data_IF_018331453261
#
_entry.id   IF_018331453261
#
_cell.length_a   1.000
_cell.length_b   1.000
_cell.length_c   1.000
_cell.angle_alpha   90.00
_cell.angle_beta   90.00
_cell.angle_gamma   90.00
#
_symmetry.space_group_name_H-M   'P 1'
#
loop_
_entity.id
_entity.type
_entity.pdbx_description
1 polymer ?
#
# COMPACT_ATOMS: atom_id res chain seq x y z
N UNK A 1 -6.08 10.83 5.35
CA UNK A 1 -7.32 11.02 5.12
C UNK A 1 -7.35 12.28 4.23
N UNK A 2 -8.71 12.71 3.11
CA UNK A 2 -8.99 13.90 2.60
C UNK A 2 -9.79 14.86 4.10
N UNK A 3 -9.73 16.03 3.39
CA UNK A 3 -10.39 16.67 4.56
C UNK A 3 -11.79 16.56 4.63
N UNK A 4 -12.32 16.38 3.45
CA UNK A 4 -13.69 15.75 3.42
C UNK A 4 -14.49 14.76 3.91
N UNK A 5 -13.49 14.23 4.26
CA UNK A 5 -14.09 12.70 4.62
C UNK A 5 -13.44 11.94 3.44
N UNK A 6 -13.69 10.30 3.73
CA UNK A 6 -13.36 9.35 2.29
C UNK A 6 -15.16 8.69 2.07
N UNK A 7 -15.66 8.96 0.98
CA UNK A 7 -16.78 9.15 0.41
C UNK A 7 -17.03 6.64 0.92
N UNK A 8 -18.15 7.23 1.72
CA UNK A 8 -18.77 5.90 2.42
C UNK A 8 -19.32 4.97 1.38
N UNK A 9 -18.94 3.68 1.09
CA UNK A 9 -18.63 2.78 0.50
C UNK A 9 -20.17 1.26 0.81
N UNK A 10 -20.78 1.42 0.09
CA UNK A 10 -21.83 0.25 1.00
C UNK A 10 -21.14 -1.10 1.19
N UNK A 11 -21.39 -2.03 2.32
CA UNK A 11 -20.60 -3.15 2.18
C UNK A 11 -21.13 -3.73 0.97
N UNK A 12 -21.67 -4.16 -0.02
CA UNK A 12 -22.19 -5.21 -1.18
C UNK A 12 -21.25 -4.13 -2.02
N UNK A 13 -20.53 -3.10 -1.89
CA UNK A 13 -19.72 -2.55 -3.11
C UNK A 13 -18.27 -2.44 -2.71
N UNK A 14 -17.69 -3.27 -1.83
CA UNK A 14 -16.84 -3.71 -1.17
C UNK A 14 -16.34 -5.41 -1.46
N UNK A 15 -15.57 -5.70 -2.33
CA UNK A 15 -14.71 -6.99 -2.21
C UNK A 15 -15.19 -7.68 -0.90
N UNK A 16 -16.16 -9.18 -1.02
CA UNK A 16 -15.93 -10.23 -0.01
C UNK A 16 -13.99 -10.92 0.02
N UNK A 17 -14.14 -11.42 1.35
CA UNK A 17 -12.68 -11.90 0.99
C UNK A 17 -12.46 -13.32 0.13
N UNK A 18 -13.74 -14.12 0.02
CA UNK A 18 -13.74 -14.93 -0.93
C UNK A 18 -13.48 -13.92 -2.10
N UNK A 19 -14.14 -13.31 -2.92
CA UNK A 19 -13.63 -12.45 -4.45
C UNK A 19 -12.47 -12.28 -4.72
N UNK A 20 -10.96 -11.86 -3.45
CA UNK A 20 -10.34 -11.38 -3.10
C UNK A 20 -9.17 -12.60 -3.71
N UNK A 21 -9.51 -13.71 -2.62
CA UNK A 21 -8.67 -14.81 -2.48
C UNK A 21 -8.53 -15.71 -3.76
N UNK A 22 -10.30 -15.83 -4.69
CA UNK A 22 -10.26 -16.29 -6.06
C UNK A 22 -9.15 -15.72 -7.17
N UNK A 23 -10.01 -14.60 -7.02
CA UNK A 23 -8.89 -13.26 -7.53
C UNK A 23 -7.16 -13.55 -7.39
N UNK A 24 -6.73 -13.17 -6.69
CA UNK A 24 -5.49 -13.24 -5.84
C UNK A 24 -4.91 -14.73 -6.57
N UNK A 25 -5.58 -16.04 -6.45
CA UNK A 25 -5.43 -17.18 -7.39
C UNK A 25 -5.50 -17.33 -8.82
N UNK A 26 -5.98 -16.93 -9.13
CA UNK A 26 -6.12 -16.86 -10.71
C UNK A 26 -4.56 -15.50 -11.14
N UNK A 27 -4.70 -14.68 -10.24
CA UNK A 27 -3.29 -13.78 -11.17
C UNK A 27 -1.83 -14.63 -10.51
N UNK A 28 -2.23 -15.52 -9.53
CA UNK A 28 -0.79 -15.71 -8.89
C UNK A 28 -0.68 -17.42 -10.33
N UNK A 29 -1.59 -17.55 -10.22
CA UNK A 29 -1.36 -19.23 -11.47
C UNK A 29 -1.57 -18.13 -12.84
N UNK A 30 -0.93 -16.99 -13.29
CA UNK A 30 -0.57 -15.73 -14.35
C UNK A 30 0.44 -15.24 -13.94
N UNK A 31 1.46 -15.92 -12.75
CA UNK A 31 3.14 -15.48 -13.00
C UNK A 31 2.88 -14.39 -11.65
N UNK A 32 1.91 -13.58 -11.12
CA UNK A 32 2.15 -13.01 -10.47
C UNK A 32 2.90 -13.45 -8.61
N UNK A 33 3.67 -12.84 -8.25
CA UNK A 33 4.63 -13.73 -7.01
C UNK A 33 4.48 -12.93 -6.14
N UNK A 34 3.87 -11.59 -5.80
CA UNK A 34 4.25 -10.66 -5.23
C UNK A 34 3.00 -9.88 -4.62
N UNK A 35 2.06 -9.85 -3.85
CA UNK A 35 0.91 -8.96 -3.19
C UNK A 35 1.71 -8.14 -2.53
N UNK A 36 0.62 -7.09 -2.47
CA UNK A 36 0.69 -5.99 -1.49
C UNK A 36 -0.58 -5.33 -0.86
N UNK A 37 -1.11 -5.62 0.38
CA UNK A 37 -2.56 -5.32 0.90
C UNK A 37 -1.95 -3.75 0.96
N UNK A 38 -3.10 -2.76 0.53
CA UNK A 38 -2.87 -1.59 1.01
C UNK A 38 -4.62 -0.92 1.07
N UNK A 39 -5.04 -0.12 0.86
CA UNK A 39 -5.91 0.77 1.27
C UNK A 39 -5.93 2.42 1.56
N UNK A 40 -7.40 2.74 2.27
CA UNK A 40 -6.86 3.83 3.06
C UNK A 40 -5.80 3.36 4.24
N UNK A 41 -6.49 2.83 5.10
CA UNK A 41 -5.50 2.32 6.23
C UNK A 41 -6.20 0.74 6.17
N UNK A 42 -5.46 -0.42 5.99
CA UNK A 42 -5.73 -1.59 5.90
C UNK A 42 -6.53 -2.43 7.35
N UNK A 43 -5.35 -2.01 8.18
CA UNK A 43 -6.24 -2.47 9.65
C UNK A 43 -7.23 -2.08 10.16
N UNK A 44 -8.02 -1.08 9.49
CA UNK A 44 -8.96 -0.91 9.72
C UNK A 44 -10.68 -2.11 9.25
N UNK A 45 -9.64 -2.23 8.41
CA UNK A 45 -10.97 -3.89 7.76
C UNK A 45 -10.90 -4.74 8.95
N UNK A 46 -12.24 -5.11 8.98
CA UNK A 46 -12.58 -5.62 10.15
C UNK A 46 -12.24 -7.21 9.58
N UNK A 47 -11.66 -8.01 10.34
CA UNK A 47 -10.87 -9.73 10.48
C UNK A 47 -10.13 -9.51 9.48
N UNK A 48 -8.63 -8.52 9.31
CA UNK A 48 -7.86 -8.25 8.06
C UNK A 48 -7.05 -9.34 8.64
N UNK A 49 -6.58 -10.03 9.87
CA UNK A 49 -5.93 -11.29 10.18
C UNK A 49 -6.67 -12.88 9.10
N UNK A 50 -7.78 -12.55 9.09
CA UNK A 50 -8.56 -13.54 8.27
C UNK A 50 -7.89 -13.41 7.30
N UNK A 51 -8.12 -12.56 6.47
CA UNK A 51 -7.85 -12.62 4.87
C UNK A 51 -6.64 -12.54 4.96
N UNK A 52 -5.54 -12.01 5.50
CA UNK A 52 -4.02 -12.53 5.72
C UNK A 52 -3.63 -14.07 5.60
N UNK A 53 -4.33 -14.88 6.55
CA UNK A 53 -4.21 -16.02 6.18
C UNK A 53 -4.72 -16.91 5.10
N UNK A 54 -5.61 -15.98 4.57
CA UNK A 54 -6.16 -17.25 3.21
C UNK A 54 -5.28 -16.56 2.02
N UNK A 55 -4.64 -15.35 2.18
CA UNK A 55 -3.58 -14.92 1.39
C UNK A 55 -2.49 -15.75 1.27
N UNK A 56 -1.73 -15.87 2.61
CA UNK A 56 -0.89 -16.89 2.52
C UNK A 56 -0.94 -17.92 2.58
N UNK A 57 -1.69 -18.85 2.61
CA UNK A 57 -2.32 -19.92 1.89
C UNK A 57 -2.14 -20.43 0.35
N UNK A 58 -1.85 -19.13 -0.39
CA UNK A 58 -2.33 -19.23 -2.07
C UNK A 58 -0.17 -20.14 -2.03
N UNK A 59 -0.40 -20.72 -2.87
CA UNK A 59 0.65 -21.77 -3.47
C UNK A 59 1.60 -20.36 -4.15
N UNK A 60 2.48 -20.77 -4.53
CA UNK A 60 3.50 -19.46 -5.45
C UNK A 60 3.55 -18.03 -5.00
N UNK A 61 3.04 -17.18 -3.95
CA UNK A 61 3.19 -16.06 -3.19
C UNK A 61 4.55 -16.28 -2.69
N UNK A 62 5.69 -15.22 -3.16
CA UNK A 62 6.87 -15.29 -2.48
C UNK A 62 7.01 -14.37 -1.92
N UNK A 63 6.48 -13.47 -2.42
CA UNK A 63 6.01 -11.98 -1.04
C UNK A 63 4.96 -11.57 -0.91
N UNK A 64 4.75 -11.11 0.29
CA UNK A 64 3.61 -10.85 0.72
C UNK A 64 3.66 -9.52 1.97
N UNK A 65 3.41 -8.81 1.59
CA UNK A 65 3.61 -7.18 2.29
C UNK A 65 2.39 -6.43 2.71
N UNK A 66 2.00 -5.56 3.51
CA UNK A 66 1.42 -4.66 3.66
C UNK A 66 1.59 -3.42 4.09
N UNK A 67 0.82 -2.04 3.77
CA UNK A 67 1.66 -0.74 3.64
C UNK A 67 0.28 -0.36 4.89
N UNK A 68 0.81 0.10 5.97
CA UNK A 68 -0.04 0.78 7.01
C UNK A 68 0.83 1.94 7.30
N UNK A 69 -0.32 3.24 8.29
CA UNK A 69 0.07 4.21 8.87
C UNK A 69 0.66 3.55 10.33
N UNK A 70 0.82 2.64 10.60
CA UNK A 70 1.44 1.60 11.58
C UNK A 70 0.73 2.23 13.47
N UNK A 71 -0.03 3.04 13.29
CA UNK A 71 -0.71 3.11 14.44
C UNK A 71 -1.40 2.00 15.38
N UNK A 72 -1.91 1.24 14.31
CA UNK A 72 -2.55 -0.19 14.75
C UNK A 72 -1.86 -1.30 14.86
N UNK A 73 -0.80 -1.30 14.52
CA UNK A 73 0.44 -2.32 14.65
C UNK A 73 0.41 -3.36 15.95
N UNK A 74 0.28 -2.03 17.53
CA UNK A 74 0.53 -2.53 18.55
C UNK A 74 -0.34 -3.61 19.13
N UNK A 75 -2.07 -3.72 17.87
CA UNK A 75 -3.12 -4.83 18.73
C UNK A 75 -2.71 -5.55 17.52
N UNK A 76 -2.00 -5.88 16.31
CA UNK A 76 -1.94 -6.83 15.00
C UNK A 76 -1.04 -7.24 14.69
N UNK A 77 0.47 -6.61 15.35
CA UNK A 77 1.78 -7.38 14.53
C UNK A 77 1.56 -8.60 14.84
N UNK A 78 1.44 -8.94 16.09
CA UNK A 78 1.63 -10.61 16.37
C UNK A 78 0.77 -11.33 15.80
N UNK A 79 -0.51 -11.31 15.63
CA UNK A 79 -1.38 -11.99 14.99
C UNK A 79 -1.03 -11.91 12.96
N UNK A 80 -0.52 -10.68 12.90
CA UNK A 80 -0.59 -10.54 11.27
C UNK A 80 0.97 -11.56 10.80
N UNK A 81 1.97 -11.30 11.82
CA UNK A 81 2.92 -12.20 11.43
C UNK A 81 2.35 -13.98 11.85
N UNK A 82 1.80 -13.87 12.54
CA UNK A 82 1.73 -15.10 12.12
C UNK A 82 0.19 -16.00 11.40
N UNK A 83 -0.31 -15.35 11.09
CA UNK A 83 -1.15 -15.46 10.19
C UNK A 83 -0.38 -15.45 8.49
N UNK A 84 0.58 -15.04 8.90
CA UNK A 84 2.01 -15.29 7.04
C UNK A 84 1.99 -14.43 6.60
N UNK A 85 2.12 -12.94 7.06
CA UNK A 85 2.49 -11.56 6.49
C UNK A 85 4.40 -11.68 6.56
N UNK A 86 4.69 -11.82 5.51
CA UNK A 86 6.19 -11.61 5.54
C UNK A 86 6.74 -10.24 5.56
N UNK A 87 6.03 -9.15 5.57
CA UNK A 87 6.45 -7.40 5.70
C UNK A 87 5.83 -6.83 5.69
N UNK A 88 5.76 -5.35 6.72
CA UNK A 88 4.92 -4.10 6.94
C UNK A 88 5.90 -3.07 6.40
N UNK A 89 5.18 -1.96 5.54
CA UNK A 89 5.78 -0.74 5.07
C UNK A 89 4.65 0.30 6.20
N UNK A 90 5.54 0.65 6.73
CA UNK A 90 4.74 2.01 7.80
C UNK A 90 5.31 3.21 6.87
N UNK A 91 4.31 3.95 6.95
CA UNK A 91 4.20 5.18 6.62
C UNK A 91 4.86 6.25 7.87
N UNK A 92 5.60 7.40 7.54
CA UNK A 92 6.16 8.16 8.76
C UNK A 92 6.89 9.13 7.72
N UNK A 93 6.55 10.48 7.60
CA UNK A 93 6.91 11.78 6.84
C UNK A 93 7.32 12.80 7.99
N UNK A 94 7.60 13.11 9.15
CA UNK A 94 8.19 13.31 9.78
C UNK A 94 8.61 13.30 11.23
N UNK A 95 9.32 13.29 12.01
CA UNK A 95 10.05 13.18 13.31
C UNK A 95 9.12 13.83 14.03
N UNK A 96 8.81 15.03 13.94
CA UNK A 96 8.46 16.44 14.55
C UNK A 96 6.89 16.20 14.88
N UNK A 97 6.29 15.52 16.02
CA UNK A 97 4.98 15.88 16.69
C UNK A 97 4.17 16.24 16.12
N UNK A 98 4.25 18.01 16.19
CA UNK A 98 3.48 19.14 15.16
C UNK A 98 3.35 18.67 14.32
N UNK A 99 4.17 18.67 13.21
CA UNK A 99 4.57 18.32 11.98
C UNK A 99 3.55 17.23 11.01
N UNK A 100 3.76 15.96 11.98
CA UNK A 100 3.01 14.95 12.45
C UNK A 100 1.38 15.08 12.54
N UNK A 101 1.55 15.51 13.36
CA UNK A 101 -0.17 16.27 14.20
C UNK A 101 -0.65 16.59 12.84
N UNK A 102 -0.16 17.85 11.79
CA UNK A 102 -1.04 18.79 11.24
C UNK A 102 -0.84 17.81 9.84
N UNK A 103 -0.14 17.33 9.52
CA UNK A 103 0.12 15.82 8.20
C UNK A 103 -1.06 14.87 8.39
N UNK A 104 -1.17 14.27 9.61
CA UNK A 104 -1.71 12.95 9.67
C UNK A 104 -3.44 13.28 10.18
N UNK A 105 -3.26 14.93 10.68
CA UNK A 105 -4.69 15.68 11.01
C UNK A 105 -5.66 14.84 12.34
N UNK A 106 -4.44 15.39 13.36
CA UNK A 106 -4.45 14.65 14.96
C UNK A 106 -4.11 13.46 14.84
N UNK A 107 -3.17 12.72 14.11
CA UNK A 107 -2.12 11.61 14.90
C UNK A 107 -1.48 12.17 16.04
N UNK A 108 -1.11 10.89 16.65
CA UNK A 108 -0.10 11.07 17.47
C UNK A 108 1.51 9.98 17.15
N UNK A 109 2.57 10.73 17.00
CA UNK A 109 3.44 10.33 16.32
C UNK A 109 4.01 8.90 17.08
N UNK A 110 3.70 8.91 18.71
CA UNK A 110 4.14 7.64 19.65
C UNK A 110 3.10 6.70 19.31
N UNK A 111 2.52 6.46 18.98
CA UNK A 111 1.27 5.19 18.27
C UNK A 111 2.24 5.08 17.27
N UNK A 112 3.17 5.43 16.34
CA UNK A 112 3.61 4.85 15.33
C UNK A 112 4.73 4.11 15.73
N UNK A 113 5.37 4.63 16.58
CA UNK A 113 6.48 4.02 17.34
C UNK A 113 6.37 2.94 17.85
N UNK A 114 5.42 3.29 18.73
CA UNK A 114 4.66 1.57 19.64
C UNK A 114 4.56 0.55 18.87
N UNK A 115 3.50 1.33 17.48
CA UNK A 115 3.45 0.46 16.23
C UNK A 115 4.72 -0.07 15.70
N UNK A 116 5.72 0.39 15.38
CA UNK A 116 7.19 -0.51 14.87
C UNK A 116 7.50 -1.22 15.66
N UNK A 117 7.69 -0.75 17.50
CA UNK A 117 8.36 -1.37 18.03
C UNK A 117 7.21 -3.12 18.45
N UNK A 118 6.63 -2.81 18.03
CA UNK A 118 4.79 -4.31 18.26
C UNK A 118 5.80 -4.92 16.97
N UNK A 119 5.57 -4.04 15.98
CA UNK A 119 6.54 -5.25 14.27
C UNK A 119 7.34 -5.78 15.08
N UNK A 120 8.48 -5.27 15.43
CA UNK A 120 9.73 -6.05 15.66
C UNK A 120 9.41 -6.65 16.49
N UNK A 121 9.14 -6.85 17.70
CA UNK A 121 8.24 -7.74 18.74
C UNK A 121 7.89 -8.83 18.32
N UNK A 122 6.84 -8.84 17.26
CA UNK A 122 6.47 -9.69 16.37
C UNK A 122 7.06 -10.70 15.81
N UNK A 123 8.73 -10.02 15.47
CA UNK A 123 9.63 -10.95 14.71
C UNK A 123 9.04 -10.10 13.39
N UNK A 124 9.00 -9.01 12.47
CA UNK A 124 9.16 -8.88 11.66
C UNK A 124 10.51 -8.57 11.23
N UNK A 125 11.23 -9.08 10.70
CA UNK A 125 13.18 -8.54 10.18
C UNK A 125 12.65 -7.48 9.00
N UNK A 126 11.76 -7.43 8.29
CA UNK A 126 11.67 -6.76 7.07
C UNK A 126 10.38 -5.36 6.93
N UNK A 127 11.26 -4.24 8.40
CA UNK A 127 10.22 -3.03 8.15
C UNK A 127 10.86 -2.10 7.45
N UNK A 128 9.96 -1.37 6.29
CA UNK A 128 10.10 -0.83 5.35
C UNK A 128 9.34 0.89 6.09
N UNK A 129 10.28 1.84 6.42
CA UNK A 129 9.61 3.65 6.10
C UNK A 129 9.26 3.74 4.62
N UNK A 130 8.38 4.43 4.67
CA UNK A 130 8.11 5.40 3.93
C UNK A 130 7.37 6.58 4.17
N UNK A 131 8.92 7.84 3.72
CA UNK A 131 8.69 8.69 3.95
C UNK A 131 8.56 10.12 2.70
N UNK A 132 6.94 11.07 2.94
CA UNK A 132 6.78 11.05 1.28
C UNK A 132 7.72 12.98 1.82
N UNK A 133 8.34 13.07 0.64
CA UNK A 133 9.06 14.20 0.26
C UNK A 133 8.98 14.90 -0.47
N UNK A 134 8.73 16.39 -0.56
CA UNK A 134 8.71 17.59 -1.70
C UNK A 134 9.50 17.53 -2.79
N UNK A 135 10.69 17.80 -2.33
CA UNK A 135 12.20 17.68 -3.36
C UNK A 135 13.16 16.61 -3.55
N UNK A 136 13.78 16.34 -2.18
CA UNK A 136 14.42 15.53 -1.41
C UNK A 136 14.66 15.42 -1.09
N UNK A 137 15.77 13.72 -0.71
CA UNK A 137 15.39 12.99 0.81
C UNK A 137 16.81 14.12 2.02
N UNK A 138 17.36 15.57 1.29
CA UNK A 138 18.26 16.22 2.60
C UNK A 138 17.06 16.76 2.93
N UNK A 139 15.84 16.98 3.30
CA UNK A 139 14.97 18.02 3.38
C UNK A 139 14.99 17.66 5.12
N UNK A 140 14.43 18.50 5.82
CA UNK A 140 15.27 18.52 7.28
C UNK A 140 14.01 16.99 8.22
N UNK A 141 13.13 16.94 7.64
CA UNK A 141 12.06 16.01 7.80
C UNK A 141 12.65 14.61 7.95
N UNK A 142 13.05 14.83 6.43
CA UNK A 142 13.63 13.16 5.19
C UNK A 142 14.66 12.44 5.87
N UNK A 143 15.39 13.74 6.40
CA UNK A 143 17.13 13.41 7.15
C UNK A 143 16.83 12.81 8.69
N UNK A 144 15.85 13.60 9.44
CA UNK A 144 15.44 12.76 10.61
C UNK A 144 14.57 11.70 10.63
N UNK A 145 13.61 11.25 10.20
CA UNK A 145 13.23 10.28 9.34
C UNK A 145 14.17 9.26 9.13
N UNK A 146 15.35 9.65 8.28
CA UNK A 146 16.11 8.40 7.63
C UNK A 146 17.19 8.20 8.90
N UNK A 147 17.54 9.27 10.10
CA UNK A 147 18.61 8.71 11.09
C UNK A 147 18.00 7.90 12.00
N UNK A 148 16.56 7.97 12.18
CA UNK A 148 15.82 7.95 12.99
C UNK A 148 15.46 5.65 12.32
N UNK A 149 16.04 5.63 10.96
CA UNK A 149 15.61 4.64 10.50
C UNK A 149 17.35 3.43 10.58
N UNK A 150 17.86 4.35 10.37
CA UNK A 150 19.46 4.43 10.79
C UNK A 150 19.78 3.44 12.20
N UNK A 151 19.06 4.10 13.25
CA UNK A 151 19.39 3.96 14.30
C UNK A 151 18.51 2.65 14.88
N UNK A 152 17.36 2.41 14.31
CA UNK A 152 16.39 1.29 14.35
C UNK A 152 16.69 0.21 13.41
N UNK A 153 17.71 -0.12 12.62
CA UNK A 153 17.36 -1.05 11.91
C UNK A 153 16.55 -1.40 10.76
N UNK A 154 15.65 0.04 10.01
CA UNK A 154 14.77 0.41 9.61
C UNK A 154 15.12 0.45 7.83
N UNK A 155 14.54 -0.40 7.09
CA UNK A 155 14.61 0.33 5.37
C UNK A 155 13.83 1.56 5.05
N UNK A 156 14.33 2.36 4.95
CA UNK A 156 13.55 4.04 4.40
C UNK A 156 13.51 4.14 2.54
N UNK A 157 12.39 4.59 2.48
CA UNK A 157 11.90 4.58 1.16
C UNK A 157 11.29 6.33 0.99
N UNK A 158 12.20 7.19 0.12
CA UNK A 158 11.49 8.24 0.30
C UNK A 158 11.05 8.39 -1.24
N UNK A 159 9.65 9.02 -0.94
CA UNK A 159 8.82 8.93 -2.09
C UNK A 159 8.08 10.55 -2.43
N UNK A 160 8.99 10.89 -3.48
CA UNK A 160 8.44 12.68 -3.60
C UNK A 160 7.04 12.27 -4.21
N UNK A 161 6.23 13.49 -3.39
CA UNK A 161 4.88 14.11 -3.58
C UNK A 161 4.45 13.72 -5.14
N UNK A 162 3.81 13.04 -4.94
CA UNK A 162 3.12 12.93 -6.48
C UNK A 162 2.12 13.46 -6.87
N UNK A 163 1.69 14.17 -8.37
CA UNK A 163 0.45 14.65 -8.40
C UNK A 163 -0.19 13.94 -10.07
N UNK A 164 -1.29 13.27 -9.19
CA UNK A 164 -2.16 12.10 -10.24
C UNK A 164 -2.58 12.81 -11.24
N UNK A 165 -2.83 14.18 -11.19
CA UNK A 165 -3.82 14.57 -11.78
C UNK A 165 -3.02 15.46 -13.28
N UNK A 166 -1.75 16.10 -12.48
CA UNK A 166 -0.86 16.53 -13.73
C UNK A 166 0.47 15.39 -13.91
N UNK A 167 0.26 14.45 -13.97
CA UNK A 167 0.73 13.19 -14.55
C UNK A 167 2.67 13.40 -13.86
N UNK A 168 2.62 14.12 -12.63
CA UNK A 168 3.71 13.99 -11.68
C UNK A 168 4.39 12.88 -10.79
N UNK A 169 5.52 12.19 -11.39
CA UNK A 169 6.13 11.17 -10.31
C UNK A 169 7.07 11.06 -10.86
N UNK A 170 7.81 10.25 -9.76
CA UNK A 170 9.67 10.04 -9.68
C UNK A 170 10.07 8.60 -8.95
N UNK A 171 10.95 8.16 -9.17
CA UNK A 171 11.71 6.98 -8.90
C UNK A 171 11.48 6.67 -7.57
N UNK A 172 11.19 6.16 -6.86
CA UNK A 172 11.24 6.22 -5.08
C UNK A 172 12.37 6.05 -4.78
N UNK A 173 12.87 6.26 -4.22
CA UNK A 173 14.51 6.15 -3.23
C UNK A 173 13.82 5.21 -2.42
N UNK A 174 15.32 4.23 -2.78
CA UNK A 174 15.20 3.16 -1.43
C UNK A 174 14.25 1.74 -2.34
N UNK A 175 13.33 2.16 -3.56
CA UNK A 175 12.72 0.91 -4.30
C UNK A 175 12.46 1.54 -5.54
N UNK A 176 11.29 0.51 -6.03
CA UNK A 176 11.36 0.27 -7.48
C UNK A 176 10.21 1.11 -8.16
N UNK A 177 9.49 1.79 -7.25
CA UNK A 177 8.09 2.32 -7.44
C UNK A 177 8.48 3.80 -8.38
N UNK A 178 7.59 4.05 -9.10
CA UNK A 178 7.69 5.34 -10.18
C UNK A 178 8.35 4.92 -11.41
N UNK A 179 9.12 4.14 -11.56
CA UNK A 179 10.17 3.10 -12.20
C UNK A 179 9.32 2.85 -13.96
N UNK A 180 8.61 3.27 -14.48
CA UNK A 180 7.58 2.85 -15.50
C UNK A 180 8.40 1.73 -16.61
N UNK A 181 9.68 2.31 -16.69
CA UNK A 181 10.38 1.08 -17.57
C UNK A 181 10.49 -0.36 -16.57
N UNK A 182 10.10 -0.64 -15.50
CA UNK A 182 10.38 -2.01 -15.08
C UNK A 182 9.08 -2.10 -14.78
N UNK A 183 8.11 -1.61 -14.76
CA UNK A 183 6.87 -1.62 -13.50
C UNK A 183 5.82 -2.41 -14.41
N UNK A 184 5.70 -3.79 -12.93
CA UNK A 184 5.49 -4.78 -13.43
C UNK A 184 3.81 -5.18 -12.14
N UNK A 185 3.11 -3.95 -11.91
CA UNK A 185 2.34 -4.21 -10.82
C UNK A 185 0.92 -3.98 -11.17
N UNK A 186 -0.31 -4.32 -10.91
CA UNK A 186 -1.44 -4.46 -11.39
C UNK A 186 -1.96 -3.50 -9.90
N UNK A 187 -3.68 -3.38 -9.75
CA UNK A 187 -4.00 -2.85 -8.66
C UNK A 187 -5.06 -3.06 -8.63
N UNK A 188 -5.78 -4.22 -7.82
CA UNK A 188 -6.94 -4.25 -7.57
C UNK A 188 -7.65 -3.27 -6.49
N UNK A 189 -8.73 -2.52 -6.70
CA UNK A 189 -9.37 -1.29 -5.60
C UNK A 189 -10.28 -2.57 -4.76
N UNK A 190 -10.51 -1.81 -3.76
CA UNK A 190 -11.43 -2.00 -2.92
C UNK A 190 -13.16 -2.75 -3.38
N UNK A 191 -13.15 -2.07 -4.27
CA UNK A 191 -15.02 -1.84 -5.16
C UNK A 191 -14.82 -3.29 -6.26
N UNK A 192 -13.64 -3.76 -6.86
CA UNK A 192 -13.43 -4.45 -7.68
C UNK A 192 -13.21 -3.97 -8.57
N UNK A 193 -12.49 -2.93 -8.66
CA UNK A 193 -11.47 -2.60 -10.58
C UNK A 193 -10.33 -2.90 -10.74
N UNK A 194 -9.78 -3.78 -11.21
CA UNK A 194 -8.40 -4.08 -11.59
C UNK A 194 -8.45 -2.85 -12.47
N UNK A 195 -6.91 -1.95 -11.74
CA UNK A 195 -6.61 -0.70 -12.69
C UNK A 195 -4.82 -1.10 -13.42
N UNK A 196 -4.55 -1.02 -14.36
CA UNK A 196 -2.77 -1.05 -14.90
C UNK A 196 -2.03 -0.14 -14.18
N UNK A 197 -2.78 1.15 -14.01
CA UNK A 197 -1.27 1.84 -13.93
C UNK A 197 -1.96 2.78 -12.64
N UNK A 198 -1.14 3.22 -11.57
CA UNK A 198 -1.94 4.41 -10.20
C UNK A 198 -2.33 5.72 -11.08
N UNK A 199 -1.58 6.07 -12.21
CA UNK A 199 -1.22 6.92 -12.73
C UNK A 199 -2.08 7.14 -14.21
N UNK A 200 -3.45 6.14 -14.36
CA UNK A 200 -3.84 6.26 -16.03
C UNK A 200 -5.66 6.09 -15.30
N UNK A 201 -6.35 6.50 -15.73
CA UNK A 201 -8.21 6.22 -15.60
C UNK A 201 -8.12 5.22 -16.08
N UNK A 202 -7.48 3.90 -16.95
CA UNK A 202 -7.79 2.90 -17.29
C UNK A 202 -8.55 1.90 -15.54
N UNK A 203 -9.65 1.01 -16.25
CA UNK A 203 -10.12 0.43 -14.82
C UNK A 203 -11.13 -0.80 -15.77
N UNK A 204 -10.63 -2.07 -15.04
CA UNK A 204 -11.73 -3.10 -15.76
C UNK A 204 -12.02 -3.80 -14.40
N UNK A 205 -13.53 -4.12 -14.17
CA UNK A 205 -14.63 -3.93 -13.37
C UNK A 205 -14.39 -6.13 -13.75
N UNK A 206 -13.42 -6.59 -12.00
CA UNK A 206 -13.52 -7.88 -12.06
C UNK A 206 -15.07 -8.53 -12.53
N UNK A 207 -15.97 -8.14 -11.61
CA UNK A 207 -17.27 -8.58 -11.21
C UNK A 207 -18.40 -8.93 -12.81
N UNK A 208 -17.76 -7.78 -13.61
CA UNK A 208 -18.74 -7.90 -15.14
C UNK A 208 -17.54 -9.15 -16.13
N UNK A 209 -16.27 -8.88 -15.78
CA UNK A 209 -15.34 -9.13 -16.85
C UNK A 209 -14.69 -10.58 -16.72
N UNK A 210 -14.85 -11.44 -15.37
CA UNK A 210 -14.37 -12.21 -14.65
C UNK A 210 -13.13 -11.97 -14.56
N UNK A 211 -12.64 -12.53 -13.62
CA UNK A 211 -10.89 -13.04 -12.88
C UNK A 211 -9.86 -12.80 -14.39
N UNK A 212 -9.47 -13.51 -14.93
CA UNK A 212 -8.85 -13.78 -15.47
C UNK A 212 -8.89 -12.95 -16.96
N UNK A 213 -10.04 -12.55 -17.62
CA UNK A 213 -10.51 -11.85 -18.59
C UNK A 213 -9.66 -10.30 -18.31
N UNK A 214 -10.35 -10.30 -16.40
CA UNK A 214 -9.21 -8.48 -16.38
C UNK A 214 -8.57 -8.80 -16.30
N UNK A 215 -7.70 -9.62 -16.05
CA UNK A 215 -6.29 -9.43 -15.68
C UNK A 215 -5.63 -9.74 -16.99
N UNK A 216 -5.69 -10.02 -17.78
CA UNK A 216 -5.06 -9.79 -19.43
C UNK A 216 -5.59 -8.55 -19.95
N UNK A 217 -6.92 -8.35 -19.68
CA UNK A 217 -7.34 -6.87 -20.61
C UNK A 217 -6.27 -5.65 -20.02
N UNK A 218 -5.98 -5.75 -18.50
CA UNK A 218 -5.10 -4.92 -17.83
C UNK A 218 -3.65 -5.14 -17.89
N UNK A 219 -2.82 -6.38 -18.46
CA UNK A 219 -1.83 -6.62 -18.84
C UNK A 219 -1.94 -5.81 -20.05
N UNK A 220 -2.64 -6.24 -20.87
CA UNK A 220 -2.33 -5.90 -22.32
C UNK A 220 -2.46 -4.29 -22.39
N UNK A 221 -3.39 -3.46 -21.79
CA UNK A 221 -3.61 -2.17 -22.17
C UNK A 221 -2.87 -1.03 -21.18
N UNK A 222 -1.72 -2.51 -20.41
CA UNK A 222 -1.11 -1.28 -19.43
C UNK A 222 -0.09 0.06 -19.91
N UNK A 223 -0.29 0.94 -19.56
CA UNK A 223 0.59 2.00 -20.29
C UNK A 223 2.02 2.01 -20.41
N UNK A 224 2.55 2.65 -21.31
CA UNK A 224 4.37 2.43 -21.25
C UNK A 224 4.59 3.51 -20.43
N UNK A 225 3.93 4.08 -19.77
CA UNK A 225 4.26 5.38 -18.50
C UNK A 225 3.02 5.75 -18.36
N UNK A 226 3.08 6.60 -16.57
CA UNK A 226 2.01 6.99 -16.18
C UNK A 226 1.84 8.80 -17.14
N UNK A 227 0.21 9.17 -17.21
CA UNK A 227 -0.01 10.21 -17.80
C UNK A 227 -0.36 11.11 -17.28
N UNK A 228 -1.63 10.98 -16.79
CA UNK A 228 -2.59 11.42 -15.61
C UNK A 228 -3.70 10.62 -15.57
N UNK A 229 -4.03 11.38 -13.92
CA UNK A 229 -5.56 10.51 -13.88
C UNK A 229 -6.67 11.61 -13.18
N UNK A 230 -7.78 11.76 -13.76
CA UNK A 230 -8.56 12.26 -13.63
C UNK A 230 -9.63 12.09 -12.32
N UNK A 231 -9.59 10.37 -12.26
CA UNK A 231 -10.31 9.68 -11.11
C UNK A 231 -9.99 9.03 -9.99
N UNK A 232 -8.62 9.00 -10.51
CA UNK A 232 -7.68 8.77 -8.89
C UNK A 232 -7.48 9.62 -7.84
N UNK A 233 -7.83 9.14 -6.56
CA UNK A 233 -7.39 9.66 -5.41
C UNK A 233 -6.91 9.18 -4.30
N UNK A 234 -5.43 9.29 -4.24
CA UNK A 234 -4.87 8.64 -3.31
C UNK A 234 -5.03 7.60 -2.16
N UNK A 235 -6.30 7.57 -1.23
CA UNK A 235 -7.10 7.36 -0.62
C UNK A 235 -8.08 6.34 -1.07
N UNK A 236 -8.48 6.68 -2.37
CA UNK A 236 -9.47 6.07 -3.03
C UNK A 236 -9.14 4.79 -3.85
N UNK A 237 -7.73 4.59 -4.05
CA UNK A 237 -7.08 3.68 -4.57
C UNK A 237 -6.65 2.45 -3.95
N UNK A 238 -6.82 2.72 -2.49
CA UNK A 238 -6.47 1.32 -1.70
C UNK A 238 -7.53 0.52 -2.00
N UNK A 239 -6.20 -0.99 -1.88
CA UNK A 239 -7.16 -2.60 -1.96
C UNK A 239 -6.08 -3.35 -1.24
#
# INVERSE_FOLDING_TARGET
MPKDGVELMQHEDVLSFEDIVQFTKVAVSMGVRKIRLTGGEPLVRKHIVQLVSLLAEIEGVEDFGMTTNGILLTKYAKSLKEAGLHRVNISLDSMAPEVYHKITRCGNINDVFSGIEAAKAAGFKNIKINCVIQKSSTEPDAKAVGLYCEENDLQIRYIRQMDLQAGKYWVVEGGTGGDCKICNRLRLTSNGQLKPCLINDMSYDIRKMGFKESILEAVRCKPKKGVFSTSNKFHSIGG
#
